data_IF_209338560194
#
_entry.id   IF_209338560194
#
_cell.length_a   1.000
_cell.length_b   1.000
_cell.length_c   1.000
_cell.angle_alpha   90.00
_cell.angle_beta   90.00
_cell.angle_gamma   90.00
#
_symmetry.space_group_name_H-M   'P 1'
#
loop_
_entity.id
_entity.type
_entity.pdbx_description
1 polymer ?
#
# COMPACT_ATOMS: atom_id res chain seq x y z
N UNK A 1 13.38 -39.74 26.30
CA UNK A 1 13.24 -38.09 25.38
C UNK A 1 11.76 -38.34 25.40
N UNK A 2 11.36 -37.42 26.04
CA UNK A 2 9.71 -37.17 26.21
C UNK A 2 9.23 -36.24 24.80
N UNK A 3 8.88 -36.11 23.92
CA UNK A 3 7.78 -35.33 22.88
C UNK A 3 7.48 -34.15 23.96
N UNK A 4 7.63 -33.01 23.63
CA UNK A 4 7.19 -31.66 24.32
C UNK A 4 5.94 -31.37 23.80
N UNK A 5 4.67 -31.52 23.97
CA UNK A 5 3.35 -31.38 23.71
C UNK A 5 2.66 -29.85 23.27
N UNK A 6 4.18 -28.66 23.18
CA UNK A 6 4.13 -27.13 23.10
C UNK A 6 4.85 -27.18 21.67
N UNK A 7 5.44 -27.91 20.95
CA UNK A 7 5.80 -27.69 19.58
C UNK A 7 4.75 -28.26 18.56
N UNK A 8 4.01 -27.13 17.53
CA UNK A 8 3.60 -27.71 16.36
C UNK A 8 4.48 -28.92 15.81
N UNK A 9 3.64 -30.27 15.48
CA UNK A 9 4.06 -31.15 15.07
C UNK A 9 4.26 -30.57 13.03
N UNK A 10 5.68 -31.28 12.76
CA UNK A 10 6.22 -30.64 11.21
C UNK A 10 5.47 -30.85 10.82
N UNK A 11 4.59 -31.70 10.46
CA UNK A 11 3.12 -32.43 9.72
C UNK A 11 2.57 -31.10 9.78
N UNK A 12 1.57 -30.25 10.78
CA UNK A 12 0.74 -29.67 10.68
C UNK A 12 1.19 -28.11 10.18
N UNK A 13 2.88 -28.02 10.60
CA UNK A 13 3.08 -26.66 10.12
C UNK A 13 3.32 -26.63 8.63
N UNK A 14 3.65 -27.90 7.90
CA UNK A 14 3.49 -27.83 6.59
C UNK A 14 2.56 -27.74 5.69
N UNK A 15 1.65 -28.53 6.52
CA UNK A 15 0.21 -27.98 5.95
C UNK A 15 -0.04 -26.66 6.28
N UNK A 16 0.17 -26.27 7.28
CA UNK A 16 0.16 -24.41 6.98
C UNK A 16 0.54 -23.89 6.09
N UNK A 17 1.52 -24.10 5.66
CA UNK A 17 2.43 -23.35 4.82
C UNK A 17 1.91 -23.71 3.23
N UNK A 18 1.45 -24.79 3.12
CA UNK A 18 0.73 -25.28 1.90
C UNK A 18 -0.52 -24.49 1.55
N UNK A 19 -1.33 -24.68 2.83
CA UNK A 19 -2.69 -23.78 2.93
C UNK A 19 -2.32 -22.44 2.29
N UNK A 20 -1.42 -21.90 3.21
CA UNK A 20 -0.97 -19.99 3.06
C UNK A 20 -0.29 -19.94 1.39
N UNK A 21 0.47 -20.70 0.81
CA UNK A 21 0.79 -20.60 -0.55
C UNK A 21 -0.05 -20.95 -1.92
N UNK A 22 -1.12 -21.73 -1.23
CA UNK A 22 -1.66 -22.05 -2.74
C UNK A 22 -2.70 -20.46 -2.73
N UNK A 23 -2.79 -20.12 -1.71
CA UNK A 23 -3.70 -18.60 -1.66
C UNK A 23 -3.37 -17.35 -2.48
N UNK A 24 -1.97 -17.71 -2.88
CA UNK A 24 -1.10 -16.72 -3.69
C UNK A 24 -0.56 -17.63 -5.15
N UNK A 25 -1.15 -18.88 -5.11
CA UNK A 25 -1.42 -19.34 -6.73
C UNK A 25 -2.41 -18.82 -7.70
N UNK A 26 -3.75 -18.66 -6.98
CA UNK A 26 -4.70 -18.03 -7.75
C UNK A 26 -5.21 -16.88 -8.29
N UNK A 27 -3.85 -16.70 -8.67
CA UNK A 27 -3.47 -15.46 -9.32
C UNK A 27 -3.50 -15.44 -10.80
N UNK A 28 -4.34 -14.79 -11.38
CA UNK A 28 -4.55 -15.18 -12.91
C UNK A 28 -3.82 -14.44 -13.63
N UNK A 29 -3.00 -13.63 -13.33
CA UNK A 29 -1.86 -13.06 -13.87
C UNK A 29 -0.67 -12.23 -13.00
N UNK A 30 0.35 -12.37 -13.61
CA UNK A 30 1.78 -11.83 -12.58
C UNK A 30 1.63 -10.08 -13.39
N UNK A 31 1.43 -8.80 -12.09
CA UNK A 31 1.34 -8.03 -12.83
C UNK A 31 2.62 -7.32 -13.22
N UNK A 32 2.57 -6.05 -13.81
CA UNK A 32 3.63 -5.18 -14.40
C UNK A 32 4.76 -4.57 -13.04
N UNK A 33 4.35 -5.13 -12.07
CA UNK A 33 4.97 -4.15 -10.95
C UNK A 33 5.45 -5.24 -10.12
N UNK A 34 5.46 -6.98 -10.30
CA UNK A 34 5.91 -7.99 -9.68
C UNK A 34 7.41 -7.97 -10.60
N UNK A 35 6.72 -8.26 -12.17
CA UNK A 35 7.71 -8.42 -12.97
C UNK A 35 8.77 -7.27 -12.87
N UNK A 36 8.57 -6.03 -12.71
CA UNK A 36 9.63 -5.05 -12.68
C UNK A 36 10.19 -4.92 -11.54
N UNK A 37 9.85 -5.37 -10.29
CA UNK A 37 10.69 -5.57 -8.94
C UNK A 37 11.48 -6.83 -9.04
N UNK A 38 11.19 -7.82 -9.62
CA UNK A 38 12.18 -8.54 -9.57
C UNK A 38 13.36 -8.91 -10.24
N UNK A 39 12.94 -8.27 -11.96
CA UNK A 39 13.94 -7.58 -12.81
C UNK A 39 14.81 -6.43 -11.99
N UNK A 40 14.31 -5.44 -11.12
CA UNK A 40 15.79 -4.58 -10.65
C UNK A 40 16.17 -5.47 -9.29
N UNK A 41 15.59 -6.05 -8.70
CA UNK A 41 16.59 -7.10 -8.14
C UNK A 41 17.73 -8.03 -8.67
N UNK A 42 17.67 -8.64 -9.88
CA UNK A 42 18.09 -8.98 -10.97
C UNK A 42 19.56 -8.27 -11.14
N UNK A 43 19.18 -7.01 -11.69
CA UNK A 43 20.00 -6.17 -12.25
C UNK A 43 20.54 -5.12 -11.13
N UNK A 44 20.23 -5.29 -9.86
CA UNK A 44 20.88 -4.05 -8.44
C UNK A 44 22.02 -5.60 -8.04
N UNK A 45 21.57 -6.57 -7.83
CA UNK A 45 22.72 -7.48 -7.22
C UNK A 45 23.85 -8.05 -8.57
N UNK A 46 23.26 -8.17 -9.77
CA UNK A 46 24.28 -7.84 -10.84
C UNK A 46 23.69 -9.79 -11.30
N UNK A 47 22.85 -10.43 -11.33
CA UNK A 47 22.72 -11.68 -12.05
C UNK A 47 21.71 -11.53 -12.72
N UNK A 48 22.14 -12.41 -14.12
CA UNK A 48 21.62 -12.84 -15.41
C UNK A 48 20.35 -13.35 -15.11
N UNK A 49 19.86 -14.22 -13.79
CA UNK A 49 18.61 -14.78 -13.85
C UNK A 49 17.76 -14.55 -12.57
N UNK A 50 16.38 -13.74 -12.43
CA UNK A 50 15.55 -14.24 -11.40
C UNK A 50 14.46 -14.66 -11.71
N UNK A 51 13.73 -15.24 -10.57
CA UNK A 51 12.94 -15.98 -10.88
C UNK A 51 11.71 -15.38 -9.39
N UNK A 52 10.41 -15.24 -9.70
CA UNK A 52 9.64 -15.63 -8.11
C UNK A 52 9.00 -16.39 -7.91
N UNK A 53 9.19 -17.20 -6.97
CA UNK A 53 8.58 -18.12 -7.03
C UNK A 53 7.49 -18.67 -5.72
N UNK A 54 6.56 -19.28 -6.04
CA UNK A 54 5.74 -20.05 -4.68
C UNK A 54 6.09 -21.66 -5.16
N UNK A 55 5.71 -22.16 -3.19
CA UNK A 55 5.71 -23.31 -2.98
C UNK A 55 5.08 -23.73 -2.12
N UNK A 56 3.89 -24.75 -3.05
CA UNK A 56 3.20 -25.76 -2.47
C UNK A 56 3.94 -26.73 -1.52
N UNK A 57 3.30 -28.49 -1.29
CA UNK A 57 3.65 -29.50 -0.85
C UNK A 57 4.62 -30.19 -1.37
N UNK A 58 4.32 -30.19 -3.11
CA UNK A 58 4.91 -31.00 -3.85
C UNK A 58 5.67 -29.92 -5.04
N UNK A 59 5.32 -29.15 -5.49
CA UNK A 59 5.43 -27.91 -6.60
C UNK A 59 5.75 -27.05 -6.15
N UNK A 60 6.78 -26.16 -6.95
CA UNK A 60 7.66 -25.04 -7.20
C UNK A 60 6.93 -23.91 -8.24
N UNK A 61 6.04 -23.25 -8.19
CA UNK A 61 5.64 -22.39 -9.32
C UNK A 61 6.30 -21.56 -9.45
N UNK A 62 6.63 -20.94 -10.99
CA UNK A 62 7.06 -20.09 -10.69
C UNK A 62 6.28 -18.56 -11.59
N UNK A 63 6.00 -17.75 -10.39
CA UNK A 63 5.24 -16.20 -11.45
C UNK A 63 5.97 -15.58 -12.14
N UNK A 64 7.21 -15.25 -11.80
CA UNK A 64 8.39 -14.32 -12.75
C UNK A 64 9.32 -15.00 -13.17
N UNK A 65 9.45 -14.88 -14.13
CA UNK A 65 11.19 -15.65 -14.75
C UNK A 65 11.65 -14.13 -15.82
N UNK A 66 12.75 -13.90 -15.34
CA UNK A 66 13.79 -12.48 -16.28
C UNK A 66 15.01 -13.64 -16.70
N UNK A 67 15.20 -13.69 -17.74
CA UNK A 67 16.42 -13.60 -18.27
C UNK A 67 16.93 -15.41 -18.36
N UNK A 68 15.52 -16.32 -17.91
CA UNK A 68 15.68 -17.38 -17.91
C UNK A 68 14.72 -18.30 -19.32
N UNK A 69 14.89 -19.74 -18.79
CA UNK A 69 14.12 -20.68 -19.81
C UNK A 69 13.01 -20.18 -19.22
N UNK A 70 11.53 -20.42 -20.28
CA UNK A 70 9.95 -20.53 -19.44
C UNK A 70 10.26 -21.88 -18.50
N UNK A 71 9.59 -21.46 -17.59
CA UNK A 71 9.52 -22.29 -16.43
C UNK A 71 8.34 -21.56 -15.60
N UNK A 72 6.83 -22.64 -15.64
CA UNK A 72 6.00 -22.52 -15.36
C UNK A 72 6.04 -23.61 -13.59
N UNK A 73 6.17 -24.62 -14.01
CA UNK A 73 6.31 -25.51 -12.27
C UNK A 73 7.09 -26.72 -12.86
N UNK A 74 7.55 -26.66 -11.43
CA UNK A 74 8.66 -27.97 -11.50
C UNK A 74 8.14 -28.53 -9.95
N UNK A 75 8.73 -29.91 -9.50
CA UNK A 75 8.70 -30.76 -8.61
C UNK A 75 9.32 -30.02 -7.89
N UNK A 76 8.92 -29.72 -6.96
CA UNK A 76 9.90 -28.67 -5.55
C UNK A 76 10.87 -29.91 -5.22
N UNK A 77 11.00 -31.07 -4.73
CA UNK A 77 12.25 -31.36 -4.17
C UNK A 77 13.34 -31.36 -5.12
N UNK A 78 13.30 -30.85 -5.92
CA UNK A 78 14.25 -30.85 -7.58
C UNK A 78 14.82 -29.17 -7.48
N UNK A 79 14.48 -28.69 -6.33
CA UNK A 79 14.70 -27.25 -6.39
C UNK A 79 15.61 -26.48 -5.06
N UNK A 80 16.40 -25.55 -5.47
CA UNK A 80 17.34 -25.00 -4.39
C UNK A 80 15.96 -24.14 -3.45
N UNK A 81 15.17 -23.55 -4.12
CA UNK A 81 14.12 -22.87 -3.40
C UNK A 81 13.48 -24.19 -2.33
N UNK A 82 13.25 -24.77 -2.38
CA UNK A 82 12.80 -25.88 -1.15
C UNK A 82 13.88 -25.97 -0.30
N UNK A 83 15.01 -25.80 0.12
CA UNK A 83 16.18 -25.57 1.03
C UNK A 83 16.00 -24.50 1.54
N UNK A 84 15.96 -23.06 1.01
CA UNK A 84 15.22 -21.53 1.37
C UNK A 84 14.11 -21.90 2.07
N UNK A 85 12.99 -22.52 1.99
CA UNK A 85 11.73 -22.44 2.32
C UNK A 85 11.52 -23.10 3.54
N UNK A 86 12.27 -24.45 3.64
CA UNK A 86 12.22 -25.42 5.26
C UNK A 86 13.43 -24.32 5.64
N UNK A 87 14.69 -23.68 5.74
CA UNK A 87 15.37 -23.04 6.78
C UNK A 87 14.74 -22.28 7.30
N UNK A 88 13.52 -21.63 6.58
CA UNK A 88 13.34 -19.93 6.37
C UNK A 88 14.45 -18.67 5.82
N UNK A 89 15.72 -19.08 5.67
CA UNK A 89 17.03 -18.54 5.97
C UNK A 89 17.06 -18.30 4.44
N UNK A 90 17.72 -16.91 4.48
CA UNK A 90 18.68 -16.95 3.05
C UNK A 90 19.49 -17.99 2.72
N UNK A 91 19.73 -18.25 1.67
CA UNK A 91 20.69 -19.02 0.97
C UNK A 91 21.78 -18.49 -0.56
N UNK A 92 23.25 -18.75 -0.01
CA UNK A 92 23.88 -18.40 -1.59
C UNK A 92 25.04 -19.44 -1.59
N UNK A 93 24.63 -20.08 -2.82
CA UNK A 93 24.90 -21.35 -2.90
C UNK A 93 25.71 -21.25 -4.24
N UNK A 94 27.43 -21.43 -4.84
CA UNK A 94 27.82 -21.24 -5.78
C UNK A 94 28.16 -22.92 -5.83
N UNK A 95 29.20 -23.29 -7.20
CA UNK A 95 29.39 -24.30 -7.69
C UNK A 95 30.89 -24.78 -6.91
N UNK A 96 31.65 -23.79 -6.35
CA UNK A 96 33.01 -24.28 -6.11
C UNK A 96 32.79 -23.99 -4.38
N UNK A 97 31.41 -23.40 -4.09
CA UNK A 97 31.92 -23.52 -2.26
C UNK A 97 31.94 -24.79 -1.31
N UNK A 98 32.83 -24.73 -0.56
CA UNK A 98 33.02 -26.09 0.17
C UNK A 98 32.17 -26.69 0.89
N UNK A 99 31.08 -25.75 1.72
CA UNK A 99 29.72 -26.14 2.62
C UNK A 99 28.58 -26.15 1.63
N UNK A 100 28.58 -26.02 0.68
CA UNK A 100 27.86 -26.62 -0.66
C UNK A 100 27.25 -28.45 -0.43
N UNK A 101 26.45 -28.57 0.04
CA UNK A 101 25.67 -29.94 -0.04
C UNK A 101 26.13 -30.90 -1.72
N UNK A 102 26.05 -32.22 -1.47
CA UNK A 102 25.75 -32.73 -2.36
C UNK A 102 24.62 -32.57 -3.51
N UNK A 103 23.59 -32.77 -2.67
CA UNK A 103 22.49 -32.58 -3.31
C UNK A 103 22.19 -31.05 -3.80
N UNK A 104 22.92 -29.96 -3.65
CA UNK A 104 23.33 -28.36 -4.27
C UNK A 104 23.87 -28.89 -5.08
N UNK A 105 24.96 -29.15 -5.40
CA UNK A 105 25.57 -29.28 -6.17
C UNK A 105 25.01 -29.82 -7.58
N UNK A 106 24.55 -31.30 -7.34
CA UNK A 106 24.02 -31.63 -7.90
C UNK A 106 22.56 -31.13 -8.63
N UNK A 107 22.37 -30.44 -8.46
CA UNK A 107 20.81 -29.24 -8.97
C UNK A 107 21.64 -28.25 -9.89
N UNK A 108 22.80 -27.76 -8.98
CA UNK A 108 23.28 -26.52 -9.57
C UNK A 108 23.92 -27.21 -10.77
N UNK A 109 24.43 -28.46 -11.43
CA UNK A 109 25.24 -29.12 -12.37
C UNK A 109 24.40 -29.34 -13.54
N UNK A 110 23.24 -29.92 -13.18
CA UNK A 110 22.09 -30.42 -13.84
C UNK A 110 20.90 -29.31 -15.04
N UNK A 111 21.13 -28.34 -13.91
CA UNK A 111 20.24 -27.06 -14.43
C UNK A 111 21.51 -26.11 -15.23
N UNK A 112 22.85 -26.16 -15.58
CA UNK A 112 23.53 -25.50 -15.74
C UNK A 112 23.98 -24.22 -15.13
N UNK A 113 24.04 -24.61 -13.24
CA UNK A 113 23.98 -22.95 -12.91
C UNK A 113 25.14 -23.04 -12.49
N UNK A 114 25.99 -22.04 -11.86
CA UNK A 114 27.15 -21.90 -11.42
C UNK A 114 26.82 -20.65 -10.04
N UNK A 115 26.19 -20.21 -10.06
CA UNK A 115 25.65 -18.94 -8.75
C UNK A 115 24.39 -19.14 -8.67
N UNK A 116 23.57 -19.31 -7.48
CA UNK A 116 22.21 -19.02 -6.43
C UNK A 116 22.65 -18.48 -5.35
N UNK A 117 21.29 -17.35 -5.46
CA UNK A 117 21.22 -16.92 -4.48
C UNK A 117 19.98 -15.99 -4.09
N UNK A 118 19.63 -16.56 -2.85
CA UNK A 118 17.74 -16.78 -2.90
C UNK A 118 17.32 -16.25 -1.36
N UNK A 119 15.81 -15.51 -1.41
CA UNK A 119 15.85 -14.87 0.05
C UNK A 119 14.29 -15.91 0.07
N UNK A 120 13.69 -15.78 1.31
CA UNK A 120 12.61 -16.24 1.21
C UNK A 120 11.64 -15.38 1.62
N UNK A 121 10.70 -15.58 1.10
CA UNK A 121 9.18 -14.75 0.82
C UNK A 121 7.95 -15.19 1.69
N UNK A 122 7.34 -14.28 2.57
CA UNK A 122 6.34 -14.36 3.76
C UNK A 122 5.04 -14.48 2.99
N UNK A 123 4.29 -14.67 3.32
CA UNK A 123 2.77 -14.55 3.24
C UNK A 123 2.27 -13.39 4.63
N UNK A 124 1.10 -13.47 4.50
CA UNK A 124 0.57 -12.07 5.47
C UNK A 124 0.21 -13.21 7.04
N UNK A 125 0.78 -14.55 6.56
CA UNK A 125 0.56 -15.45 8.17
C UNK A 125 1.81 -15.41 8.43
N UNK A 126 2.84 -14.83 8.37
CA UNK A 126 4.08 -15.20 8.87
C UNK A 126 4.82 -16.04 7.92
N UNK A 127 4.44 -17.17 7.55
CA UNK A 127 4.70 -18.43 6.85
C UNK A 127 5.35 -17.99 5.80
N UNK A 128 6.72 -19.27 5.54
CA UNK A 128 7.35 -18.89 4.24
C UNK A 128 6.60 -19.54 3.19
N UNK A 129 6.30 -18.84 2.10
CA UNK A 129 5.36 -19.11 1.30
C UNK A 129 5.99 -19.47 -0.33
N UNK A 130 7.30 -18.91 -0.35
CA UNK A 130 8.36 -18.96 -1.55
C UNK A 130 9.17 -18.56 -1.32
N UNK A 131 9.86 -18.09 -2.63
CA UNK A 131 11.47 -17.52 -2.38
C UNK A 131 11.61 -16.41 -3.61
N UNK A 132 12.39 -15.36 -3.16
CA UNK A 132 12.70 -14.54 -4.64
C UNK A 132 14.53 -15.16 -5.03
N UNK A 133 14.29 -15.65 -5.94
CA UNK A 133 15.94 -16.20 -6.22
C UNK A 133 16.56 -15.70 -7.58
N UNK A 134 17.81 -15.66 -7.60
CA UNK A 134 18.92 -15.26 -8.30
C UNK A 134 20.05 -16.02 -8.93
N UNK A 135 19.89 -16.38 -10.33
CA UNK A 135 20.71 -17.57 -10.99
C UNK A 135 22.15 -16.94 -11.78
N UNK A 136 22.85 -17.31 -11.72
CA UNK A 136 24.13 -17.61 -12.85
C UNK A 136 24.54 -18.62 -13.60
N UNK A 137 24.75 -18.71 -15.00
CA UNK A 137 25.93 -19.47 -15.06
C UNK A 137 27.45 -19.18 -15.06
N UNK A 138 27.70 -17.98 -14.68
CA UNK A 138 28.86 -17.93 -14.12
C UNK A 138 28.97 -17.67 -12.23
N UNK A 139 30.24 -18.01 -12.09
CA UNK A 139 30.58 -18.13 -10.74
C UNK A 139 30.44 -16.41 -9.79
N UNK A 140 29.41 -16.06 -9.08
CA UNK A 140 29.28 -15.35 -8.84
C UNK A 140 29.92 -14.97 -6.89
N UNK A 141 30.10 -14.43 -6.38
CA UNK A 141 29.87 -14.28 -5.08
C UNK A 141 29.35 -12.80 -4.40
N UNK A 142 28.11 -13.26 -3.12
CA UNK A 142 27.47 -11.99 -2.51
C UNK A 142 28.01 -11.40 -1.49
N UNK A 143 28.33 -10.19 -1.66
CA UNK A 143 28.62 -9.72 -0.46
C UNK A 143 27.66 -9.22 0.98
N UNK A 144 28.04 -9.29 1.92
CA UNK A 144 26.81 -8.90 2.86
C UNK A 144 25.64 -7.88 2.37
N UNK A 145 25.91 -6.79 2.49
CA UNK A 145 25.23 -5.50 1.47
C UNK A 145 24.53 -6.01 0.53
N UNK A 146 24.63 -6.79 -0.49
CA UNK A 146 24.48 -7.37 -1.77
C UNK A 146 23.13 -8.62 -1.02
N UNK A 147 22.92 -9.50 0.15
CA UNK A 147 22.70 -9.90 0.60
C UNK A 147 21.57 -9.08 1.24
N UNK A 148 21.23 -8.11 2.01
CA UNK A 148 20.52 -6.90 2.78
C UNK A 148 19.71 -6.20 1.44
N UNK A 149 20.24 -6.05 0.39
CA UNK A 149 19.78 -5.34 -0.58
C UNK A 149 18.50 -6.53 -1.26
N UNK A 150 19.05 -7.89 -1.73
CA UNK A 150 17.91 -8.94 -2.25
C UNK A 150 16.95 -8.91 -0.77
N UNK A 151 17.47 -9.03 0.09
CA UNK A 151 16.28 -8.98 1.72
C UNK A 151 15.12 -8.33 1.21
N UNK A 152 15.54 -6.47 1.26
CA UNK A 152 14.55 -5.21 0.49
C UNK A 152 13.64 -5.53 -0.18
N UNK A 153 14.40 -6.54 -1.72
CA UNK A 153 13.28 -6.51 -2.37
C UNK A 153 12.05 -7.79 -2.20
N UNK A 154 13.00 -8.65 -1.46
CA UNK A 154 12.12 -9.82 -1.31
C UNK A 154 10.91 -9.14 -0.18
N UNK A 155 11.09 -8.46 0.95
CA UNK A 155 10.28 -7.39 1.46
C UNK A 155 9.64 -6.47 0.72
N UNK A 156 9.42 -6.11 -0.22
CA UNK A 156 9.02 -5.63 -1.68
C UNK A 156 7.35 -6.15 -1.68
N UNK A 157 8.63 -7.55 -2.12
CA UNK A 157 7.87 -8.76 -2.86
C UNK A 157 6.55 -8.95 -2.10
N UNK A 158 6.74 -9.44 -1.48
CA UNK A 158 5.46 -9.69 0.01
C UNK A 158 4.75 -8.76 -0.09
N UNK A 159 4.89 -7.76 0.13
CA UNK A 159 3.85 -6.63 -0.06
C UNK A 159 2.98 -6.93 -0.79
N UNK A 160 3.44 -6.63 -2.07
CA UNK A 160 3.15 -6.95 -3.52
C UNK A 160 2.16 -8.05 -3.81
N UNK A 161 2.78 -9.22 -3.40
CA UNK A 161 2.36 -10.34 -3.52
C UNK A 161 0.53 -10.15 -2.55
N UNK A 162 1.24 -9.77 -1.16
CA UNK A 162 -0.64 -9.87 -0.45
C UNK A 162 -1.55 -9.17 -1.10
N UNK A 163 -0.96 -7.48 -1.25
CA UNK A 163 -1.74 -6.59 -2.01
C UNK A 163 -2.75 -7.50 -3.53
N UNK A 164 -2.06 -7.90 -4.48
CA UNK A 164 -2.18 -8.73 -5.74
C UNK A 164 -3.02 -9.95 -4.91
N UNK A 165 -3.18 -10.47 -3.74
CA UNK A 165 -3.81 -11.41 -3.68
C UNK A 165 -5.38 -11.02 -3.12
N UNK A 166 -4.96 -10.13 -2.60
CA UNK A 166 -6.62 -9.37 -1.99
C UNK A 166 -6.92 -8.93 -3.28
N UNK A 167 -6.57 -7.81 -3.95
CA UNK A 167 -7.31 -7.65 -5.08
C UNK A 167 -7.97 -8.94 -5.61
N UNK A 168 -7.25 -10.38 -6.02
CA UNK A 168 -7.09 -11.73 -6.49
C UNK A 168 -8.94 -12.36 -5.81
N UNK A 169 -8.37 -12.26 -4.57
CA UNK A 169 -9.89 -13.01 -3.85
C UNK A 169 -10.92 -12.02 -3.69
N UNK A 170 -10.31 -10.71 -4.04
CA UNK A 170 -12.05 -9.34 -3.68
C UNK A 170 -12.43 -9.82 -4.92
N UNK A 171 -11.59 -10.16 -6.08
CA UNK A 171 -12.32 -10.03 -7.88
C UNK A 171 -13.16 -11.52 -7.88
N UNK A 172 -12.45 -12.39 -6.88
CA UNK A 172 -13.01 -13.94 -7.03
C UNK A 172 -14.33 -13.94 -6.40
N UNK A 173 -14.28 -13.08 -5.39
CA UNK A 173 -15.86 -12.78 -4.39
C UNK A 173 -16.45 -11.51 -4.51
N UNK A 174 -16.05 -10.78 -5.86
CA UNK A 174 -17.25 -9.66 -6.43
C UNK A 174 -17.92 -10.38 -7.65
N UNK A 175 -18.44 -11.59 -7.67
CA UNK A 175 -19.03 -11.82 -8.75
C UNK A 175 -19.62 -10.95 -9.97
N UNK A 176 -18.01 -10.73 -11.00
CA UNK A 176 -18.22 -9.57 -11.66
C UNK A 176 -18.19 -8.33 -11.68
N UNK A 177 -17.41 -7.67 -12.91
CA UNK A 177 -17.47 -6.05 -12.61
C UNK A 177 -18.78 -5.41 -12.92
N UNK A 178 -20.22 -5.97 -12.95
CA UNK A 178 -21.06 -5.89 -12.61
C UNK A 178 -21.58 -4.86 -11.01
N UNK A 179 -21.09 -5.71 -10.47
CA UNK A 179 -21.39 -5.41 -8.66
C UNK A 179 -20.88 -3.93 -8.31
N UNK A 180 -20.04 -3.56 -8.97
CA UNK A 180 -19.36 -2.53 -8.47
C UNK A 180 -19.77 -1.44 -9.04
N UNK A 181 -20.37 -1.58 -10.74
CA UNK A 181 -20.82 -0.62 -11.28
C UNK A 181 -22.45 -0.34 -10.79
N UNK A 182 -22.84 -1.75 -10.48
CA UNK A 182 -24.08 -1.52 -9.75
C UNK A 182 -24.74 -0.99 -8.73
N UNK A 183 -23.30 -1.06 -7.81
CA UNK A 183 -23.01 -0.63 -6.31
C UNK A 183 -23.33 0.86 -6.52
N UNK A 184 -22.64 1.84 -7.17
CA UNK A 184 -22.41 3.24 -7.89
C UNK A 184 -24.10 3.41 -8.03
N UNK A 185 -24.65 2.80 -8.73
CA UNK A 185 -25.61 3.08 -9.71
C UNK A 185 -27.05 3.19 -8.24
N UNK A 186 -26.89 2.36 -7.47
CA UNK A 186 -27.69 1.88 -6.55
C UNK A 186 -27.35 2.24 -4.96
N UNK A 187 -26.72 3.77 -5.01
CA UNK A 187 -26.21 4.94 -4.01
C UNK A 187 -25.45 3.57 -2.62
N UNK A 188 -24.71 2.67 -3.15
CA UNK A 188 -23.83 1.68 -2.29
C UNK A 188 -23.17 2.20 -1.58
N UNK A 189 -22.59 2.79 -2.57
CA UNK A 189 -20.69 4.11 -1.88
C UNK A 189 -21.40 5.20 -1.43
N UNK A 190 -20.55 5.26 -0.27
CA UNK A 190 -21.38 6.52 0.60
C UNK A 190 -19.67 6.53 1.25
N UNK A 191 -19.87 7.80 1.89
CA UNK A 191 -18.80 8.72 2.42
C UNK A 191 -18.67 8.17 4.30
N UNK A 192 -17.94 8.05 4.74
CA UNK A 192 -17.74 7.83 6.21
C UNK A 192 -16.78 8.80 6.84
N UNK A 193 -16.55 8.74 7.25
CA UNK A 193 -15.80 10.19 8.33
C UNK A 193 -15.30 10.25 9.03
N UNK A 194 -13.42 10.38 8.93
CA UNK A 194 -12.64 10.91 10.34
C UNK A 194 -12.28 12.11 10.77
N UNK A 195 -12.27 12.06 12.04
CA UNK A 195 -12.33 13.52 12.49
C UNK A 195 -10.52 14.09 11.50
N UNK A 196 -9.69 15.24 11.48
CA UNK A 196 -8.60 15.96 11.55
C UNK A 196 -8.92 16.72 12.86
N UNK A 197 -8.03 16.68 13.68
CA UNK A 197 -7.48 17.11 14.97
C UNK A 197 -6.80 18.48 15.05
N UNK A 198 -7.00 19.38 15.71
CA UNK A 198 -6.31 20.56 16.31
C UNK A 198 -5.56 20.03 17.52
N UNK A 199 -4.09 19.53 17.55
CA UNK A 199 -3.51 18.58 18.47
C UNK A 199 -3.35 19.20 19.78
N UNK A 200 -3.26 20.94 19.97
CA UNK A 200 -3.14 21.59 20.96
C UNK A 200 -4.77 21.46 21.47
N UNK A 201 -5.76 21.32 20.96
CA UNK A 201 -7.38 21.87 21.28
C UNK A 201 -7.79 20.43 21.56
N UNK A 202 -7.43 19.50 20.57
CA UNK A 202 -7.99 18.04 20.57
C UNK A 202 -9.46 18.19 20.74
N UNK A 203 -9.98 19.48 19.20
CA UNK A 203 -11.01 19.92 18.44
C UNK A 203 -10.85 19.22 17.07
N UNK A 204 -12.31 18.79 16.29
CA UNK A 204 -11.95 18.67 14.78
C UNK A 204 -11.75 20.11 14.21
N UNK A 205 -11.10 20.01 13.51
CA UNK A 205 -11.09 21.01 12.28
C UNK A 205 -11.45 20.80 11.09
N UNK A 206 -11.60 19.26 10.85
CA UNK A 206 -12.16 18.89 9.68
C UNK A 206 -12.72 17.15 9.86
N UNK A 207 -12.71 16.89 8.41
CA UNK A 207 -13.03 15.21 8.61
C UNK A 207 -12.52 14.96 7.08
N UNK A 208 -11.68 13.82 7.18
CA UNK A 208 -11.66 13.13 5.63
C UNK A 208 -12.77 11.98 5.74
N UNK A 209 -13.22 12.10 3.96
CA UNK A 209 -14.21 11.20 3.97
C UNK A 209 -13.13 9.91 3.18
N UNK A 210 -13.91 8.99 3.54
CA UNK A 210 -13.50 7.69 3.57
C UNK A 210 -14.49 7.03 2.54
N UNK A 211 -14.29 6.42 1.51
CA UNK A 211 -15.27 5.18 0.91
C UNK A 211 -15.75 4.31 1.46
N UNK A 212 -16.84 3.85 1.67
CA UNK A 212 -17.27 2.32 1.97
C UNK A 212 -18.23 2.12 1.29
N UNK A 213 -18.59 0.80 0.68
CA UNK A 213 -19.59 0.14 0.10
C UNK A 213 -20.19 -0.88 1.48
N UNK A 214 -21.76 -0.42 0.68
CA UNK A 214 -23.07 -0.87 1.58
C UNK A 214 -22.90 -2.46 0.88
N UNK A 215 -22.49 -3.32 0.79
CA UNK A 215 -22.74 -4.60 -0.05
C UNK A 215 -24.16 -5.10 0.97
N UNK A 216 -24.97 -5.69 -0.17
CA UNK A 216 -26.38 -5.86 0.45
C UNK A 216 -26.20 -7.63 1.16
N UNK A 217 -25.30 -7.90 0.68
CA UNK A 217 -24.95 -9.35 1.53
C UNK A 217 -23.81 -9.62 2.13
N UNK A 218 -22.67 -8.57 2.06
CA UNK A 218 -21.07 -8.75 2.82
C UNK A 218 -21.32 -7.57 3.59
N UNK A 219 -22.15 -7.33 3.75
CA UNK A 219 -22.11 -5.62 4.96
C UNK A 219 -21.41 -4.51 4.71
N UNK A 220 -20.83 -4.12 5.81
CA UNK A 220 -19.69 -2.93 5.49
C UNK A 220 -18.52 -3.25 5.26
N UNK A 221 -18.64 -2.84 3.82
CA UNK A 221 -16.95 -2.83 2.54
C UNK A 221 -15.84 -2.02 2.78
N UNK A 222 -14.58 -2.85 3.28
CA UNK A 222 -13.64 -1.73 3.49
C UNK A 222 -13.00 -0.86 2.05
N UNK A 223 -12.45 0.13 1.74
CA UNK A 223 -11.84 0.68 0.88
C UNK A 223 -10.71 -0.11 -0.09
N UNK A 224 -9.77 -0.61 1.69
CA UNK A 224 -8.70 -1.27 1.33
C UNK A 224 -8.97 -2.95 0.11
N UNK A 225 -10.15 -3.35 0.21
CA UNK A 225 -11.02 -4.66 -0.37
C UNK A 225 -11.79 -3.90 -1.86
N UNK A 226 -11.98 -2.90 -2.46
CA UNK A 226 -12.46 -2.63 -3.82
C UNK A 226 -11.63 -1.73 -4.32
N UNK A 227 -11.42 -0.22 -3.62
CA UNK A 227 -10.31 0.32 -4.44
C UNK A 227 -9.52 -0.06 -5.23
N UNK A 228 -8.35 -1.03 -4.83
CA UNK A 228 -7.47 -1.61 -5.70
C UNK A 228 -8.25 -1.90 -6.87
N UNK A 229 -9.20 -2.56 -7.20
CA UNK A 229 -9.99 -3.04 -8.06
C UNK A 229 -10.29 -1.94 -8.86
N UNK A 230 -11.24 -1.28 -8.34
CA UNK A 230 -11.73 0.37 -9.00
C UNK A 230 -10.50 1.16 -9.98
N UNK A 231 -9.31 1.27 -9.45
CA UNK A 231 -8.15 1.33 -9.91
C UNK A 231 -7.59 1.04 -11.27
N UNK A 232 -8.03 -0.29 -11.49
CA UNK A 232 -7.74 -1.02 -12.57
C UNK A 232 -8.42 -1.08 -13.80
N UNK A 233 -9.80 0.48 -13.72
CA UNK A 233 -10.62 0.23 -14.17
C UNK A 233 -10.90 2.04 -14.48
N UNK A 234 -11.91 2.55 -15.02
CA UNK A 234 -12.27 3.62 -15.46
C UNK A 234 -13.41 3.82 -13.74
N UNK A 235 -13.83 2.94 -13.25
CA UNK A 235 -14.63 3.07 -12.11
C UNK A 235 -14.52 3.73 -10.77
N UNK A 236 -13.10 3.95 -10.83
CA UNK A 236 -12.29 4.67 -10.11
C UNK A 236 -12.77 5.83 -9.92
N UNK A 237 -12.61 6.86 -11.16
CA UNK A 237 -13.71 8.18 -11.28
C UNK A 237 -14.72 8.33 -11.24
N UNK A 238 -15.71 7.09 -11.16
CA UNK A 238 -17.05 7.26 -10.77
C UNK A 238 -17.05 7.16 -9.22
N UNK A 239 -16.15 6.28 -8.43
CA UNK A 239 -16.59 6.53 -7.38
C UNK A 239 -15.88 7.68 -6.49
N UNK A 240 -14.36 7.86 -6.93
CA UNK A 240 -13.93 9.24 -6.42
C UNK A 240 -15.15 10.96 -6.65
N UNK A 241 -16.03 11.05 -7.88
CA UNK A 241 -16.73 12.10 -8.05
C UNK A 241 -18.19 11.49 -7.15
N UNK A 242 -18.47 10.20 -6.63
CA UNK A 242 -19.52 10.05 -6.24
C UNK A 242 -19.50 10.03 -4.42
N UNK A 243 -17.96 9.90 -4.19
CA UNK A 243 -18.07 10.25 -2.57
C UNK A 243 -17.72 12.01 -2.67
N UNK A 244 -16.85 12.31 -3.70
CA UNK A 244 -16.77 14.04 -3.24
C UNK A 244 -18.01 14.52 -3.33
N UNK A 245 -19.08 14.32 -4.30
CA UNK A 245 -20.94 14.89 -3.89
C UNK A 245 -21.38 14.78 -2.55
N UNK A 246 -21.38 13.23 -2.49
CA UNK A 246 -22.17 13.06 -0.92
C UNK A 246 -21.12 13.83 -0.10
N UNK A 247 -20.05 13.64 -0.20
CA UNK A 247 -19.16 14.06 1.07
C UNK A 247 -19.40 16.02 1.40
N UNK A 248 -19.18 16.41 -0.11
CA UNK A 248 -19.90 17.98 0.01
C UNK A 248 -21.06 18.16 0.44
N UNK A 249 -21.61 17.17 0.03
CA UNK A 249 -23.25 17.63 0.73
C UNK A 249 -23.64 17.59 2.57
N UNK A 250 -22.58 16.57 2.76
CA UNK A 250 -22.49 16.49 3.95
C UNK A 250 -21.91 17.77 5.26
N UNK A 251 -20.69 18.15 4.41
CA UNK A 251 -20.04 19.17 4.62
C UNK A 251 -21.31 20.58 4.62
N UNK A 252 -21.84 20.74 3.28
CA UNK A 252 -22.73 21.79 3.60
C UNK A 252 -23.71 21.54 5.53
N UNK A 253 -24.39 20.48 5.53
CA UNK A 253 -24.79 20.40 6.85
C UNK A 253 -24.27 20.75 8.16
N UNK A 254 -22.35 20.48 8.26
CA UNK A 254 -21.82 20.83 8.96
C UNK A 254 -21.27 22.34 9.09
N UNK A 255 -21.53 23.23 7.98
CA UNK A 255 -21.08 24.34 7.84
C UNK A 255 -22.50 24.80 8.61
N UNK A 256 -23.27 24.40 8.69
CA UNK A 256 -24.56 25.36 9.10
C UNK A 256 -24.52 25.75 11.08
N UNK A 257 -23.88 24.92 11.24
CA UNK A 257 -23.41 24.69 12.67
C UNK A 257 -21.58 25.52 12.86
N UNK A 258 -20.21 25.07 12.11
CA UNK A 258 -19.48 24.88 12.55
C UNK A 258 -18.05 25.28 10.91
N UNK A 259 -18.86 26.54 10.16
CA UNK A 259 -18.68 27.04 8.77
C UNK A 259 -16.99 26.98 8.94
N UNK A 260 -16.09 26.41 9.29
CA UNK A 260 -14.82 26.37 9.34
C UNK A 260 -14.55 25.00 9.27
N UNK A 261 -15.09 24.08 9.31
CA UNK A 261 -14.73 22.54 9.12
C UNK A 261 -14.38 22.23 7.44
N UNK A 262 -12.98 21.58 7.81
CA UNK A 262 -12.44 21.14 6.14
C UNK A 262 -12.96 19.91 5.97
N UNK A 263 -13.31 19.84 4.79
CA UNK A 263 -13.62 18.66 4.00
C UNK A 263 -12.38 17.72 3.11
N UNK A 264 -11.58 16.91 3.67
CA UNK A 264 -10.44 16.13 3.13
C UNK A 264 -11.19 15.25 1.62
N UNK A 265 -10.92 14.55 1.15
CA UNK A 265 -11.39 13.27 -0.34
C UNK A 265 -10.30 12.79 -0.90
N UNK A 266 -10.40 11.96 -1.03
CA UNK A 266 -9.32 10.98 -2.04
C UNK A 266 -9.80 11.19 -3.23
N UNK A 267 -8.35 11.27 -3.99
CA UNK A 267 -8.44 11.69 -5.51
C UNK A 267 -7.42 10.30 -6.27
N UNK A 268 -7.78 9.29 -7.14
CA UNK A 268 -7.21 8.50 -7.68
C UNK A 268 -6.05 9.33 -8.87
N UNK A 269 -4.88 9.12 -8.54
CA UNK A 269 -3.99 9.26 -9.64
C UNK A 269 -4.77 9.40 -11.11
N UNK A 270 -5.41 7.99 -11.18
CA UNK A 270 -6.20 7.75 -12.57
C UNK A 270 -7.08 9.09 -12.86
N UNK A 271 -8.24 9.61 -12.06
CA UNK A 271 -8.93 10.39 -12.28
C UNK A 271 -8.04 11.64 -12.58
N UNK A 272 -6.88 12.14 -11.60
CA UNK A 272 -6.40 13.41 -11.85
C UNK A 272 -6.04 13.41 -13.54
N UNK A 273 -5.50 12.36 -14.26
CA UNK A 273 -4.47 12.14 -15.63
C UNK A 273 -5.95 12.39 -16.26
N UNK A 274 -7.36 12.11 -15.61
CA UNK A 274 -8.59 11.91 -16.80
C UNK A 274 -8.41 13.76 -17.57
N UNK A 275 -8.45 13.72 -19.17
CA UNK A 275 -8.61 15.28 -19.62
C UNK A 275 -9.83 15.82 -19.15
N UNK A 276 -11.23 15.64 -18.80
CA UNK A 276 -12.00 16.00 -17.99
C UNK A 276 -11.84 15.93 -16.36
N UNK A 277 -11.05 15.79 -16.01
CA UNK A 277 -10.75 15.66 -14.49
C UNK A 277 -11.08 17.24 -13.93
N UNK A 278 -10.75 18.26 -14.12
CA UNK A 278 -10.87 19.76 -13.78
C UNK A 278 -12.52 20.14 -14.03
N UNK A 279 -13.44 19.78 -15.16
CA UNK A 279 -14.78 20.02 -15.32
C UNK A 279 -15.35 19.05 -14.34
N UNK A 280 -14.88 17.79 -14.01
CA UNK A 280 -15.52 16.86 -13.60
C UNK A 280 -15.82 17.45 -12.04
N UNK A 281 -14.66 17.39 -11.50
CA UNK A 281 -14.20 18.34 -10.21
C UNK A 281 -15.33 19.62 -9.75
N UNK A 282 -15.01 20.82 -10.64
CA UNK A 282 -16.26 21.76 -10.69
C UNK A 282 -17.32 21.38 -11.24
N UNK A 283 -18.27 20.39 -12.14
CA UNK A 283 -19.69 19.86 -11.42
C UNK A 283 -19.82 19.62 -10.52
N UNK A 284 -19.23 18.54 -9.36
CA UNK A 284 -19.24 18.00 -8.44
C UNK A 284 -19.27 18.75 -7.13
N UNK A 285 -19.27 20.26 -7.30
CA UNK A 285 -19.33 20.98 -6.13
C UNK A 285 -20.14 22.44 -6.78
N UNK A 286 -20.62 22.25 -8.14
CA UNK A 286 -21.19 23.41 -8.25
C UNK A 286 -22.42 24.05 -7.73
N UNK A 287 -23.19 22.69 -7.55
CA UNK A 287 -24.40 23.39 -6.49
C UNK A 287 -24.59 23.37 -5.25
N UNK A 288 -23.14 23.04 -4.60
CA UNK A 288 -22.84 23.15 -3.22
C UNK A 288 -22.38 24.72 -2.95
N UNK A 289 -23.11 25.06 -1.50
CA UNK A 289 -22.69 26.44 -0.51
C UNK A 289 -20.95 26.01 -0.10
N UNK A 290 -20.48 24.99 0.46
CA UNK A 290 -19.12 24.99 0.21
C UNK A 290 -18.29 25.18 -0.69
N UNK A 291 -17.33 26.42 0.25
CA UNK A 291 -16.58 26.83 -0.82
C UNK A 291 -15.52 25.75 -1.14
N UNK A 292 -15.04 25.74 -2.58
CA UNK A 292 -13.58 25.10 -2.69
C UNK A 292 -12.11 24.75 -2.02
N UNK A 293 -12.25 26.37 -1.35
CA UNK A 293 -10.95 26.71 -0.23
C UNK A 293 -10.94 25.57 1.20
N UNK A 294 -12.58 24.91 1.46
CA UNK A 294 -12.72 24.14 2.30
C UNK A 294 -12.70 22.89 2.01
N UNK A 295 -12.02 22.15 0.61
CA UNK A 295 -11.87 21.07 0.34
C UNK A 295 -10.59 20.76 -0.03
N UNK A 296 -10.02 19.97 0.70
CA UNK A 296 -8.54 19.39 0.64
C UNK A 296 -8.81 17.82 -0.20
N UNK A 297 -8.56 17.69 -1.96
CA UNK A 297 -8.40 16.61 -2.67
C UNK A 297 -6.91 15.88 -2.12
N UNK A 298 -7.16 14.46 -1.53
CA UNK A 298 -6.34 13.83 -1.24
C UNK A 298 -5.53 12.75 -2.05
N UNK A 299 -4.04 12.91 -2.57
CA UNK A 299 -3.37 12.39 -3.52
C UNK A 299 -2.39 11.30 -2.49
N UNK A 300 -2.58 9.72 -3.54
CA UNK A 300 -1.56 9.09 -2.56
C UNK A 300 -0.39 9.35 -3.64
N UNK A 301 0.77 8.57 -2.77
CA UNK A 301 2.22 8.89 -3.01
C UNK A 301 1.73 8.00 -4.22
N UNK A 302 1.92 6.64 -4.57
CA UNK A 302 1.63 5.38 -4.77
C UNK A 302 0.98 5.41 -6.75
N UNK A 303 0.26 6.43 -6.77
CA UNK A 303 -0.36 6.68 -7.65
C UNK A 303 0.62 7.45 -8.85
N UNK A 304 0.40 6.30 -9.90
CA UNK A 304 2.14 6.61 -10.77
C UNK A 304 2.13 7.56 -11.43
N UNK A 305 2.01 8.64 -10.87
CA UNK A 305 1.75 10.21 -11.40
C UNK A 305 3.40 10.42 -12.56
N UNK A 306 3.80 9.29 -13.36
CA UNK A 306 4.55 9.30 -14.42
C UNK A 306 4.63 10.64 -15.26
N UNK A 307 3.45 11.18 -15.50
CA UNK A 307 3.35 12.06 -16.51
C UNK A 307 3.44 13.16 -16.28
N UNK A 308 4.37 13.95 -15.92
CA UNK A 308 4.30 15.44 -14.96
C UNK A 308 3.28 16.62 -15.88
N UNK A 309 3.32 16.92 -17.15
CA UNK A 309 3.23 17.93 -17.49
C UNK A 309 1.49 18.49 -17.56
N UNK A 310 0.51 16.86 -17.71
CA UNK A 310 -0.96 17.27 -17.64
C UNK A 310 -1.20 17.30 -16.06
N UNK A 311 -0.59 16.66 -15.15
CA UNK A 311 -1.39 16.39 -13.73
C UNK A 311 -0.83 17.52 -12.98
N UNK A 312 0.63 18.27 -13.51
CA UNK A 312 0.89 19.57 -13.06
C UNK A 312 -0.31 20.70 -13.35
N UNK A 313 -0.44 20.79 -14.88
CA UNK A 313 -1.62 21.76 -15.33
C UNK A 313 -2.80 21.50 -14.64
N UNK A 314 -2.83 20.01 -14.22
CA UNK A 314 -4.57 19.83 -13.70
C UNK A 314 -4.71 20.63 -12.40
N UNK A 315 -3.52 20.28 -11.58
CA UNK A 315 -2.80 21.07 -10.34
C UNK A 315 -3.45 22.44 -10.27
N UNK A 316 -2.44 22.80 -11.26
CA UNK A 316 -2.61 24.25 -11.50
C UNK A 316 -3.82 24.99 -11.52
N UNK A 317 -4.81 24.00 -12.52
CA UNK A 317 -6.16 24.54 -12.71
C UNK A 317 -7.29 23.99 -11.44
N UNK A 318 -7.00 23.19 -10.92
CA UNK A 318 -7.92 22.67 -9.77
C UNK A 318 -7.76 23.55 -8.11
N UNK A 319 -6.02 24.13 -8.22
CA UNK A 319 -5.54 25.80 -7.59
C UNK A 319 -6.89 26.62 -7.72
N UNK A 320 -6.93 26.84 -9.37
CA UNK A 320 -7.71 28.02 -9.74
C UNK A 320 -8.76 27.96 -9.58
N UNK A 321 -9.96 26.67 -9.24
CA UNK A 321 -11.12 26.56 -8.82
C UNK A 321 -11.33 26.93 -7.37
N UNK A 322 -9.71 27.01 -6.41
CA UNK A 322 -9.84 27.17 -5.19
C UNK A 322 -9.98 25.61 -4.39
N UNK A 323 -9.93 24.48 -4.70
CA UNK A 323 -9.01 23.47 -3.80
C UNK A 323 -7.82 23.38 -3.61
N UNK A 324 -7.61 23.01 -2.37
CA UNK A 324 -6.52 22.91 -1.99
C UNK A 324 -6.25 21.22 -2.19
N UNK A 325 -4.54 21.07 -2.43
CA UNK A 325 -4.11 19.53 -2.54
C UNK A 325 -3.24 19.19 -1.60
N UNK A 326 -3.70 17.80 -1.11
CA UNK A 326 -2.72 17.13 -0.17
C UNK A 326 -2.02 16.12 -0.59
N UNK A 327 -0.91 15.98 -0.40
CA UNK A 327 0.24 14.38 -0.49
C UNK A 327 -0.31 13.36 0.86
N UNK A 328 -0.86 12.48 0.03
CA UNK A 328 -1.12 12.01 1.27
C UNK A 328 -0.20 10.11 1.02
N UNK A 329 0.37 9.64 2.74
CA UNK A 329 1.33 8.61 2.13
C UNK A 329 2.61 8.65 2.49
N UNK A 330 3.12 10.61 2.86
CA UNK A 330 4.03 10.89 2.57
C UNK A 330 4.94 10.25 3.65
N UNK A 331 6.31 9.93 3.13
CA UNK A 331 7.12 9.40 3.99
C UNK A 331 6.84 7.56 3.38
N UNK A 332 6.44 7.25 3.17
CA UNK A 332 6.32 5.52 2.87
C UNK A 332 7.31 5.33 1.83
N UNK A 333 7.84 6.03 0.70
CA UNK A 333 8.35 6.07 -0.02
C UNK A 333 9.71 6.75 -0.47
N UNK A 334 10.60 6.43 -1.57
CA UNK A 334 11.70 7.05 -1.61
C UNK A 334 11.56 8.70 -2.71
N UNK A 335 10.55 8.61 -3.26
CA UNK A 335 10.32 9.96 -4.32
C UNK A 335 9.34 11.25 -3.48
N UNK A 336 8.93 10.66 -2.26
CA UNK A 336 8.33 11.91 -1.72
C UNK A 336 8.72 13.12 -2.26
N UNK A 337 10.09 13.54 -1.62
CA UNK A 337 10.63 15.28 -1.80
C UNK A 337 10.47 15.55 -2.89
N UNK A 338 10.74 15.11 -4.24
CA UNK A 338 10.58 15.24 -5.54
C UNK A 338 9.12 16.05 -5.93
N UNK A 339 8.15 15.09 -5.34
CA UNK A 339 6.49 15.38 -5.83
C UNK A 339 6.99 16.76 -4.97
N UNK A 340 6.88 17.34 -3.72
CA UNK A 340 6.51 18.14 -3.38
C UNK A 340 7.49 19.45 -3.62
N UNK A 341 7.98 19.81 -4.85
CA UNK A 341 8.66 20.28 -5.89
C UNK A 341 8.24 20.72 -6.91
N UNK A 342 7.53 19.41 -7.65
CA UNK A 342 7.13 18.98 -8.85
C UNK A 342 5.33 19.30 -8.80
N UNK A 343 4.57 19.28 -7.52
CA UNK A 343 3.47 19.13 -7.65
C UNK A 343 2.69 20.38 -6.68
N UNK A 344 3.92 20.72 -5.90
CA UNK A 344 3.01 22.09 -5.34
C UNK A 344 2.34 21.98 -4.31
N UNK A 345 2.32 21.09 -3.58
CA UNK A 345 0.86 20.83 -2.23
C UNK A 345 0.24 21.86 -1.63
N UNK A 346 -0.48 22.17 -0.92
CA UNK A 346 -1.00 22.76 -0.32
C UNK A 346 -0.50 22.36 1.40
N UNK A 347 -0.35 20.62 1.59
CA UNK A 347 0.00 19.92 2.74
C UNK A 347 0.05 18.78 2.22
N UNK A 348 0.91 18.05 3.05
CA UNK A 348 1.00 16.83 3.26
C UNK A 348 0.91 16.22 4.38
N UNK A 349 0.33 14.51 4.44
CA UNK A 349 -0.52 13.65 5.70
C UNK A 349 0.85 12.85 5.67
N UNK A 350 1.25 12.97 7.30
CA UNK A 350 2.28 11.90 7.68
C UNK A 350 1.92 10.28 7.45
N UNK A 351 2.21 9.41 6.50
CA UNK A 351 2.04 7.90 6.93
C UNK A 351 2.12 7.27 8.18
N UNK A 352 0.64 6.44 8.92
CA UNK A 352 0.81 5.86 9.74
C UNK A 352 1.80 4.98 9.96
N UNK A 353 2.55 4.48 9.12
CA UNK A 353 4.06 3.42 9.56
C UNK A 353 4.96 4.80 10.33
N UNK A 354 5.01 5.79 10.20
CA UNK A 354 5.91 6.43 10.23
C UNK A 354 5.74 6.40 12.15
N UNK A 355 4.06 7.32 12.12
CA UNK A 355 3.92 7.32 13.29
C UNK A 355 3.98 6.25 14.74
N UNK A 356 4.16 4.92 14.04
CA UNK A 356 4.62 3.77 15.28
C UNK A 356 6.26 3.84 15.67
N UNK A 357 6.63 4.52 14.72
CA UNK A 357 8.13 4.98 14.92
C UNK A 357 8.59 6.29 15.89
N UNK A 358 7.13 6.71 16.00
CA UNK A 358 7.53 8.29 16.53
C UNK A 358 8.39 8.33 18.17
N UNK A 359 8.45 6.90 18.90
CA UNK A 359 8.96 7.00 20.55
C UNK A 359 10.03 6.58 20.21
N UNK A 360 11.02 6.25 18.90
CA UNK A 360 12.12 5.84 19.06
C UNK A 360 13.57 7.78 18.22
N UNK A 361 14.35 7.11 18.90
CA UNK A 361 15.19 8.71 17.91
C UNK A 361 15.05 8.68 16.29
N UNK A 362 15.43 7.70 16.29
CA UNK A 362 15.05 8.13 14.46
C UNK A 362 13.96 8.68 14.03
N UNK A 363 12.63 7.74 14.88
CA UNK A 363 11.54 8.38 14.44
C UNK A 363 11.13 9.84 14.59
N UNK A 364 11.42 9.90 15.44
CA UNK A 364 11.43 11.83 16.36
C UNK A 364 12.68 12.08 15.39
N UNK A 365 13.43 11.92 14.77
CA UNK A 365 14.66 12.93 14.17
C UNK A 365 13.82 13.21 12.39
N UNK A 366 13.33 11.96 12.09
CA UNK A 366 12.51 12.46 10.64
C UNK A 366 11.32 12.61 10.58
N UNK A 367 10.54 13.05 12.05
CA UNK A 367 9.01 13.70 12.07
C UNK A 367 9.33 15.22 12.13
N UNK A 368 10.69 15.13 13.08
CA UNK A 368 11.07 16.70 12.97
C UNK A 368 11.58 17.22 11.78
N UNK A 369 12.23 17.01 11.02
CA UNK A 369 12.90 17.08 9.61
C UNK A 369 11.33 17.61 8.84
N UNK A 370 10.89 16.19 8.68
CA UNK A 370 9.22 16.14 8.08
C UNK A 370 8.78 17.95 8.71
N UNK A 371 8.85 18.23 9.64
CA UNK A 371 7.91 19.38 10.46
C UNK A 371 8.41 20.58 10.05
N UNK A 372 10.04 20.37 10.02
CA UNK A 372 10.91 21.80 9.25
C UNK A 372 10.26 21.68 8.00
N UNK A 373 10.44 20.56 6.91
CA UNK A 373 10.60 21.08 5.64
C UNK A 373 8.88 21.59 5.53
N UNK A 374 7.68 21.37 6.32
CA UNK A 374 6.40 21.58 6.00
C UNK A 374 6.25 23.57 6.52
N UNK A 375 6.98 23.36 7.71
CA UNK A 375 6.71 24.91 8.03
C UNK A 375 7.38 25.71 7.25
N UNK A 376 8.83 25.32 6.92
CA UNK A 376 9.80 26.06 5.81
C UNK A 376 8.82 26.69 3.98
N UNK A 377 8.26 25.66 4.17
CA UNK A 377 7.43 25.31 2.54
C UNK A 377 6.02 26.41 3.05
N UNK A 378 5.32 26.52 3.99
CA UNK A 378 4.13 26.95 4.10
C UNK A 378 2.98 25.51 4.18
N UNK A 379 3.34 24.79 4.12
CA UNK A 379 2.70 23.00 4.10
C UNK A 379 1.40 23.00 5.35
N UNK A 380 0.52 22.44 5.44
CA UNK A 380 -0.46 21.74 6.50
C UNK A 380 0.19 20.69 6.58
N UNK A 381 0.48 20.12 7.62
CA UNK A 381 1.03 18.55 7.85
C UNK A 381 0.27 17.96 9.03
N UNK A 382 -0.40 17.08 8.67
CA UNK A 382 -1.68 16.20 9.69
C UNK A 382 -0.25 15.06 9.41
N UNK A 383 -0.99 14.88 10.76
CA UNK A 383 0.11 13.17 11.49
C UNK A 383 -1.04 12.55 11.51
N UNK A 384 -0.86 11.02 10.89
CA UNK A 384 -1.83 9.84 10.59
C UNK A 384 -1.14 8.98 11.83
N UNK A 385 -2.26 8.16 11.96
CA UNK A 385 -2.51 6.50 12.98
C UNK A 385 -1.73 7.14 14.44
N UNK A 386 -2.63 8.24 14.75
CA UNK A 386 -2.04 8.49 16.51
C UNK A 386 -3.27 7.83 17.27
N UNK A 387 -2.52 6.59 17.91
CA UNK A 387 -3.66 5.96 18.63
C UNK A 387 -3.36 6.17 20.06
N UNK A 388 -2.66 6.64 21.08
CA UNK A 388 -2.36 6.96 22.26
C UNK A 388 -1.72 8.70 22.60
N UNK A 389 -2.31 8.77 23.83
CA UNK A 389 -1.69 10.20 24.14
C UNK A 389 -0.35 10.66 24.15
N UNK A 390 0.71 9.50 24.08
CA UNK A 390 1.98 9.80 24.35
C UNK A 390 2.33 9.98 23.06
N UNK A 391 1.50 9.55 21.98
CA UNK A 391 2.15 10.17 20.19
C UNK A 391 1.75 11.01 20.15
N UNK A 392 0.35 11.46 20.35
CA UNK A 392 -0.04 12.86 20.29
C UNK A 392 0.87 13.97 20.94
N UNK A 393 1.07 13.62 22.05
CA UNK A 393 2.46 14.92 23.11
C UNK A 393 3.44 14.46 22.78
N UNK A 394 4.08 13.58 22.21
CA UNK A 394 5.47 14.03 21.33
C UNK A 394 5.28 13.93 19.54
N UNK A 395 3.85 13.96 18.87
CA UNK A 395 3.71 14.81 17.65
C UNK A 395 3.69 16.02 17.99
N UNK A 396 3.03 16.70 19.10
CA UNK A 396 3.42 18.32 19.48
C UNK A 396 4.70 18.72 19.64
N UNK A 397 5.63 17.81 20.30
CA UNK A 397 6.61 18.51 20.78
C UNK A 397 7.21 18.66 19.24
N UNK A 398 7.06 17.54 18.34
CA UNK A 398 7.91 17.63 17.16
C UNK A 398 7.57 18.83 16.15
N UNK A 399 6.47 19.47 16.49
CA UNK A 399 5.90 20.75 15.91
C UNK A 399 4.94 20.57 14.80
N UNK A 400 3.88 19.20 15.10
CA UNK A 400 2.77 18.74 14.60
C UNK A 400 2.00 20.01 15.14
N UNK A 401 0.71 19.99 14.57
CA UNK A 401 -0.38 20.95 14.71
C UNK A 401 -1.77 20.31 14.71
N UNK A 402 -1.74 19.23 13.51
CA UNK A 402 -2.55 18.53 13.02
C UNK A 402 -2.50 17.17 13.28
N UNK A 403 -3.77 16.41 13.42
CA UNK A 403 -3.51 14.46 14.11
C UNK A 403 -4.66 14.42 13.56
N UNK A 404 -5.05 12.73 13.10
CA UNK A 404 -5.53 11.86 12.60
C UNK A 404 -5.30 10.57 13.21
N UNK A 405 -5.80 9.76 13.90
CA UNK A 405 -6.36 8.47 14.28
C UNK A 405 -7.00 8.06 15.48
N UNK A 406 -7.09 6.81 15.99
CA UNK A 406 -8.01 6.00 16.96
C UNK A 406 -8.13 6.79 18.20
N UNK A 407 -7.21 7.59 18.47
CA UNK A 407 -6.97 8.07 19.73
C UNK A 407 -8.22 8.93 19.88
N UNK A 408 -8.89 10.05 19.09
CA UNK A 408 -10.09 10.27 18.83
C UNK A 408 -10.91 9.87 18.12
N UNK A 409 -11.35 9.91 17.02
CA UNK A 409 -12.53 8.72 16.27
C UNK A 409 -12.16 7.88 15.17
N UNK A 410 -12.72 6.61 15.19
CA UNK A 410 -12.54 5.93 14.49
C UNK A 410 -13.55 6.14 12.87
N UNK A 411 -13.38 6.08 11.60
CA UNK A 411 -14.35 6.41 10.59
C UNK A 411 -16.03 6.28 11.10
N UNK A 412 -16.78 7.26 10.88
CA UNK A 412 -18.14 7.05 11.71
C UNK A 412 -18.79 7.50 10.24
N UNK A 413 -20.00 6.91 10.25
CA UNK A 413 -21.33 7.06 9.60
C UNK A 413 -21.34 9.01 9.24
N UNK A 414 -22.57 9.47 7.84
CA UNK A 414 -22.36 11.02 7.95
C UNK A 414 -23.52 11.16 9.13
N UNK A 415 -24.02 9.93 9.27
CA UNK A 415 -25.69 10.71 10.48
C UNK A 415 -24.93 11.09 11.94
N UNK A 416 -23.50 9.97 12.34
CA UNK A 416 -23.09 10.40 13.73
C UNK A 416 -22.27 11.32 14.00
N UNK A 417 -21.35 11.80 12.72
CA UNK A 417 -20.99 12.71 12.55
C UNK A 417 -21.80 14.80 12.41
N UNK A 418 -23.06 14.37 12.43
CA UNK A 418 -23.88 15.61 12.23
C UNK A 418 -24.25 15.68 13.62
N UNK A 419 -24.27 14.35 14.12
CA UNK A 419 -24.53 15.00 15.87
C UNK A 419 -23.51 14.98 16.80
N UNK A 420 -22.34 15.25 16.37
CA UNK A 420 -21.30 15.10 16.72
C UNK A 420 -21.01 17.30 16.72
N UNK A 421 -21.39 17.14 15.53
CA UNK A 421 -20.83 18.35 15.06
C UNK A 421 -22.32 19.27 15.20
N UNK A 422 -23.25 19.14 15.35
CA UNK A 422 -24.62 19.90 15.91
C UNK A 422 -24.74 19.94 17.59
N UNK A 423 -23.92 18.93 18.56
CA UNK A 423 -23.82 19.03 20.06
C UNK A 423 -24.54 18.12 20.46
N UNK A 424 -25.47 17.39 19.47
CA UNK A 424 -26.47 16.68 20.49
C UNK A 424 -25.89 15.51 20.74
N UNK A 425 -24.41 14.82 20.84
CA UNK A 425 -24.28 13.66 21.15
C UNK A 425 -23.79 13.50 23.13
#
# INVERSE_FOLDING_TARGET
MEDDPTLPNRRSQTRRQTDSARRYLDLEATTPALRSTVELAARSVGFAIAQLNILDETTQYTLVNIGGPPVSAVERSTTLCDDVVRSEKPAVVTRNRIDATVRQRNILDQNGIAAYASVPLRGREGLVIGSLCLLDRMPRELSEGQLQELEQYGSVLEEQLDLHRRVGSTAAKLDNDHDLAGALDSGQIVPWFQSVVDLRTGFAVGFEALARWHHPTRGLVSPVDFVPFAESSELIIDIDLEVLRLAVKEAQVWHEHQPDLRLSVNMSGRHLAHPDAVAQLQSAVAQSTVSPHMIFLELTETSSVSDGPLIRRHIDDVHALGFQVLLDDFGSGWSSLERLVILEPDGIKIDAQLTKYIDTDRGRALVRALSSVARDLGLVMIMEGIETRKQAEIAIELGCTLAQGFLWSRPQSASAVRRLVSGDG
#
